data_IF_852426856882
#
_entry.id   IF_852426856882
#
_cell.length_a   1.000
_cell.length_b   1.000
_cell.length_c   1.000
_cell.angle_alpha   90.00
_cell.angle_beta   90.00
_cell.angle_gamma   90.00
#
_symmetry.space_group_name_H-M   'P 1'
#
loop_
_entity.id
_entity.type
_entity.pdbx_description
1 polymer ?
#
# COMPACT_ATOMS: atom_id res chain seq x y z
N UNK A 1 10.90 6.64 -17.01
CA UNK A 1 11.06 6.58 -15.68
C UNK A 1 10.43 5.72 -15.00
N UNK A 2 11.79 4.78 -14.65
CA UNK A 2 11.52 3.24 -13.99
C UNK A 2 10.59 3.54 -12.73
N UNK A 3 9.52 2.92 -12.70
CA UNK A 3 8.42 2.79 -11.29
C UNK A 3 9.43 2.39 -9.75
N UNK A 4 9.35 3.39 -9.14
CA UNK A 4 10.54 2.94 -7.83
C UNK A 4 9.37 2.11 -6.92
N UNK A 5 8.36 2.26 -6.96
CA UNK A 5 7.72 1.08 -5.93
C UNK A 5 6.95 0.41 -6.52
N UNK A 6 7.82 -0.93 -6.38
CA UNK A 6 6.83 -2.10 -7.25
C UNK A 6 7.15 -3.31 -6.77
N UNK A 7 5.50 -4.29 -6.06
CA UNK A 7 6.20 -5.29 -5.46
C UNK A 7 6.84 -6.40 -5.80
N UNK A 8 7.81 -6.97 -5.08
CA UNK A 8 8.70 -7.85 -5.65
C UNK A 8 8.66 -9.19 -4.28
N UNK A 9 8.49 -10.50 -4.85
CA UNK A 9 8.29 -11.87 -4.46
C UNK A 9 9.57 -11.58 -2.88
N UNK A 10 10.29 -11.32 -3.12
CA UNK A 10 11.37 -10.91 -1.66
C UNK A 10 10.83 -10.87 -0.40
N UNK A 11 9.17 -9.65 -0.85
CA UNK A 11 8.73 -9.32 0.09
C UNK A 11 7.78 -10.30 0.83
N UNK A 12 7.89 -11.53 -0.06
CA UNK A 12 6.60 -12.19 0.65
C UNK A 12 6.52 -12.45 1.93
N UNK A 13 5.81 -12.95 2.83
CA UNK A 13 5.99 -13.44 3.95
C UNK A 13 5.23 -14.85 4.21
N UNK A 14 5.11 -15.55 2.48
CA UNK A 14 4.25 -16.92 2.10
C UNK A 14 3.18 -16.79 2.85
N UNK A 15 2.44 -15.69 3.48
CA UNK A 15 0.99 -15.97 4.07
C UNK A 15 0.18 -15.14 2.72
N UNK A 16 -0.44 -15.51 1.78
CA UNK A 16 -1.16 -15.33 1.06
C UNK A 16 -2.23 -14.27 1.28
N UNK A 17 -2.80 -13.98 2.28
CA UNK A 17 -4.01 -12.58 2.73
C UNK A 17 -2.78 -11.73 3.11
N UNK A 18 -2.40 -12.05 3.72
CA UNK A 18 -1.23 -10.60 4.12
C UNK A 18 -0.77 -9.92 2.85
N UNK A 19 0.08 -11.29 1.86
CA UNK A 19 0.97 -10.50 1.06
C UNK A 19 0.18 -10.03 0.16
N UNK A 20 -1.57 -10.17 -0.40
CA UNK A 20 -2.18 -9.50 -0.94
C UNK A 20 -2.38 -7.93 -0.68
N UNK A 21 -2.38 -8.25 1.15
CA UNK A 21 -2.55 -6.45 1.77
C UNK A 21 -1.24 -5.78 1.41
N UNK A 22 -0.36 -6.53 1.37
CA UNK A 22 1.04 -5.85 1.39
C UNK A 22 1.50 -5.13 -0.75
N UNK A 23 0.94 -5.92 -1.54
CA UNK A 23 0.59 -6.05 -3.25
C UNK A 23 -0.37 -4.47 -3.51
N UNK A 24 -1.28 -4.91 -2.46
CA UNK A 24 -2.12 -3.48 -2.46
C UNK A 24 -1.49 -1.83 -1.90
N UNK A 25 -1.26 -2.31 -0.78
CA UNK A 25 0.07 -1.03 -0.31
C UNK A 25 0.90 -0.76 -1.80
N UNK A 26 1.55 -1.24 -2.23
CA UNK A 26 2.30 -0.81 -3.06
C UNK A 26 1.66 -0.59 -4.07
N UNK A 27 0.55 -0.56 -4.69
CA UNK A 27 0.04 -0.21 -5.68
C UNK A 27 -0.32 1.34 -5.12
N UNK A 28 -1.06 1.95 -4.26
CA UNK A 28 -1.66 2.88 -3.30
C UNK A 28 -0.25 3.30 -3.43
N UNK A 29 1.09 3.33 -2.91
CA UNK A 29 2.15 3.98 -2.78
C UNK A 29 2.62 4.17 -3.88
N UNK A 30 2.66 3.39 -5.51
CA UNK A 30 2.65 3.77 -6.93
C UNK A 30 1.57 4.97 -7.24
N UNK A 31 0.71 4.81 -6.88
CA UNK A 31 -0.24 6.18 -6.88
C UNK A 31 0.05 7.43 -6.41
N UNK A 32 0.77 7.17 -5.10
CA UNK A 32 1.47 8.56 -4.42
C UNK A 32 2.89 9.12 -5.16
N UNK A 33 3.53 8.11 -5.69
CA UNK A 33 4.47 8.31 -6.37
C UNK A 33 4.34 9.02 -7.94
N UNK A 34 3.25 8.14 -8.18
CA UNK A 34 2.52 9.12 -9.75
C UNK A 34 2.23 10.40 -9.79
N UNK A 35 1.32 10.61 -8.42
CA UNK A 35 1.47 11.97 -8.54
C UNK A 35 2.12 12.97 -8.12
N UNK A 36 3.25 12.41 -7.66
CA UNK A 36 4.37 13.58 -7.15
C UNK A 36 4.99 14.15 -8.70
N UNK A 37 4.86 12.96 -9.54
CA UNK A 37 5.22 13.54 -11.32
C UNK A 37 4.44 14.10 -12.17
N UNK A 38 2.74 13.94 -11.72
CA UNK A 38 1.97 14.67 -12.64
C UNK A 38 1.33 15.77 -12.55
N UNK A 39 1.91 16.76 -11.39
CA UNK A 39 1.31 18.37 -10.84
C UNK A 39 -0.12 18.05 -10.72
N UNK A 40 -1.06 16.90 -10.28
CA UNK A 40 -2.07 16.77 -9.56
C UNK A 40 -2.23 17.53 -8.64
N UNK A 41 -3.77 17.59 -8.54
CA UNK A 41 -4.48 18.94 -7.21
C UNK A 41 -4.50 18.45 -6.54
N UNK A 42 -4.42 18.94 -5.41
CA UNK A 42 -4.04 19.21 -4.05
C UNK A 42 -5.28 18.42 -3.44
N UNK A 43 -6.08 18.46 -4.00
CA UNK A 43 -7.46 17.52 -3.54
C UNK A 43 -7.36 15.93 -3.83
N UNK A 44 -6.98 15.83 -5.45
CA UNK A 44 -6.36 14.46 -5.61
C UNK A 44 -5.18 13.84 -4.63
N UNK A 45 -4.48 14.78 -4.88
CA UNK A 45 -2.89 14.37 -3.76
C UNK A 45 -3.79 13.62 -2.53
N UNK A 46 -4.79 14.61 -2.13
CA UNK A 46 -5.48 14.19 -0.51
C UNK A 46 -5.97 13.16 -0.15
N UNK A 47 -6.86 12.93 -1.83
CA UNK A 47 -7.55 11.58 -1.36
C UNK A 47 -6.72 10.12 -1.75
N UNK A 48 -6.10 10.15 -2.93
CA UNK A 48 -5.02 9.18 -2.35
C UNK A 48 -4.33 8.92 -1.42
N UNK A 49 -3.57 9.82 -0.39
CA UNK A 49 -3.15 9.83 0.36
C UNK A 49 -4.09 9.19 1.34
N UNK A 50 -4.89 9.67 1.52
CA UNK A 50 -6.05 9.35 2.62
C UNK A 50 -6.60 7.75 2.51
N UNK A 51 -6.47 7.32 1.28
CA UNK A 51 -6.68 5.96 0.47
C UNK A 51 -5.36 4.84 1.03
N UNK A 52 -3.84 5.23 1.21
CA UNK A 52 -3.24 4.54 1.54
C UNK A 52 -2.99 4.95 3.08
N UNK A 53 -3.53 5.98 3.65
CA UNK A 53 -2.92 5.94 5.02
C UNK A 53 -4.40 5.07 5.82
N UNK A 54 -5.64 5.00 5.23
CA UNK A 54 -7.05 4.43 5.88
C UNK A 54 -6.42 2.44 5.71
N UNK A 55 -5.95 2.37 4.45
CA UNK A 55 -5.60 0.39 4.09
C UNK A 55 -4.37 0.62 4.71
N UNK A 56 -3.46 0.97 4.93
CA UNK A 56 -2.31 0.61 6.25
C UNK A 56 -3.09 0.18 7.27
N UNK A 57 -3.99 1.28 8.01
CA UNK A 57 -4.32 0.79 8.95
C UNK A 57 -5.43 -0.13 9.57
N UNK A 58 -5.96 -0.63 8.41
CA UNK A 58 -6.88 -1.71 7.83
C UNK A 58 -5.54 -3.09 7.86
N UNK A 59 -4.52 -3.07 7.32
CA UNK A 59 -3.73 -3.83 6.82
C UNK A 59 -3.14 -4.44 8.78
N UNK A 60 -2.90 -3.09 9.40
CA UNK A 60 -2.31 -3.55 10.43
C UNK A 60 -3.03 -4.32 11.37
N UNK A 61 -4.22 -4.05 11.54
CA UNK A 61 -5.27 -4.17 11.87
C UNK A 61 -5.49 -5.94 11.81
N UNK A 62 -5.03 -5.97 10.46
CA UNK A 62 -5.65 -7.50 10.36
C UNK A 62 -4.26 -8.66 10.35
N UNK A 63 -3.14 -7.84 10.45
CA UNK A 63 -2.01 -9.12 11.34
C UNK A 63 -1.68 -8.44 12.28
N UNK A 64 -2.30 -7.56 13.10
CA UNK A 64 -2.54 -7.90 14.82
C UNK A 64 -3.51 -8.81 15.26
N UNK A 65 -4.47 -8.87 14.64
CA UNK A 65 -5.47 -9.74 14.36
C UNK A 65 -4.89 -11.59 14.50
N UNK A 66 -4.97 -11.92 13.03
CA UNK A 66 -3.55 -12.48 12.35
C UNK A 66 -2.83 -13.03 13.98
N UNK A 67 -1.60 -12.30 14.53
CA UNK A 67 -0.95 -12.41 15.34
C UNK A 67 -1.27 -13.12 16.66
N UNK A 68 -2.58 -12.70 16.65
CA UNK A 68 -3.52 -13.00 18.30
C UNK A 68 -4.20 -14.56 17.89
N UNK A 69 -4.13 -15.09 17.23
CA UNK A 69 -5.33 -16.52 16.56
C UNK A 69 -4.08 -17.48 16.71
N UNK A 70 -2.62 -17.00 16.29
CA UNK A 70 -1.14 -17.85 16.38
C UNK A 70 -0.93 -17.89 17.83
#
# INVERSE_FOLDING_TARGET
MDKLITWNEKYSIHDTMIDIQHQKLFELAGKVESAVYKFVKREELKEILTELFNYMKEHFNNEEQYMQEI
#
